data_IF_453716378063
#
_entry.id   IF_453716378063
#
_cell.length_a   1.000
_cell.length_b   1.000
_cell.length_c   1.000
_cell.angle_alpha   90.00
_cell.angle_beta   90.00
_cell.angle_gamma   90.00
#
_symmetry.space_group_name_H-M   'P 1'
#
loop_
_entity.id
_entity.type
_entity.pdbx_description
1 polymer ?
#
# COMPACT_ATOMS: atom_id res chain seq x y z
N UNK A 1 11.47 -6.14 14.24
CA UNK A 1 10.89 -4.29 13.90
C UNK A 1 9.91 -4.90 12.81
N UNK A 2 8.63 -4.65 13.20
CA UNK A 2 7.48 -4.62 12.87
C UNK A 2 7.25 -3.28 11.53
N UNK A 3 7.65 -3.26 10.51
CA UNK A 3 6.90 -2.23 9.04
C UNK A 3 5.55 -2.63 9.18
N UNK A 4 4.38 -1.64 9.20
CA UNK A 4 3.36 -1.55 8.47
C UNK A 4 3.21 -0.42 7.54
N UNK A 5 2.29 -1.20 6.10
CA UNK A 5 2.80 -0.94 4.90
C UNK A 5 1.10 -0.55 4.66
N UNK A 6 0.89 0.64 4.19
CA UNK A 6 -0.42 1.41 4.57
C UNK A 6 -0.83 1.99 2.57
N UNK A 7 -1.68 1.60 1.76
CA UNK A 7 -2.21 2.47 0.77
C UNK A 7 -3.30 3.73 1.10
N UNK A 8 -2.49 4.26 0.00
CA UNK A 8 -3.12 5.88 0.73
C UNK A 8 -3.08 6.89 -0.82
N UNK A 9 -3.75 7.96 -0.82
CA UNK A 9 -3.71 8.53 -2.22
C UNK A 9 -2.82 9.09 -2.11
N UNK A 10 -1.99 9.37 -3.58
CA UNK A 10 -0.94 10.67 -3.27
C UNK A 10 -1.06 11.75 -3.00
N UNK A 11 -0.65 12.58 -2.23
CA UNK A 11 -0.92 14.31 -2.08
C UNK A 11 -0.26 15.11 -2.61
N UNK A 12 0.75 14.14 -3.83
CA UNK A 12 1.26 15.25 -4.99
C UNK A 12 0.30 15.38 -6.25
N UNK A 13 -0.20 14.20 -6.61
CA UNK A 13 -1.00 13.16 -7.83
C UNK A 13 -2.34 13.14 -7.60
N UNK A 14 -3.43 14.02 -8.07
CA UNK A 14 -4.74 13.08 -7.77
C UNK A 14 -5.18 11.97 -8.23
N UNK A 15 -5.83 11.13 -8.02
CA UNK A 15 -6.19 9.89 -8.30
C UNK A 15 -5.07 8.93 -8.47
N UNK A 16 -3.84 9.14 -7.75
CA UNK A 16 -2.43 8.39 -7.79
C UNK A 16 -2.68 7.61 -6.35
N UNK A 17 -2.88 6.40 -6.79
CA UNK A 17 -2.37 5.60 -5.23
C UNK A 17 -1.21 5.21 -5.17
N UNK A 18 -0.56 5.14 -3.80
CA UNK A 18 0.78 4.90 -3.76
C UNK A 18 0.61 4.20 -1.83
N UNK A 19 1.85 3.90 -1.93
CA UNK A 19 1.41 3.19 -0.28
C UNK A 19 3.06 4.34 0.47
N UNK A 20 2.80 3.97 2.21
CA UNK A 20 3.72 4.26 2.91
C UNK A 20 4.02 3.47 3.68
N UNK A 21 5.25 3.54 4.10
CA UNK A 21 5.33 2.36 5.28
C UNK A 21 6.05 3.49 6.68
N UNK A 22 5.73 2.70 7.93
CA UNK A 22 5.61 3.12 9.31
C UNK A 22 6.27 2.05 10.05
N UNK A 23 7.21 2.28 10.32
CA UNK A 23 8.31 1.64 11.56
C UNK A 23 8.22 1.97 12.49
N UNK A 24 8.06 1.29 13.43
CA UNK A 24 8.26 2.12 15.06
C UNK A 24 9.61 1.01 15.71
N UNK A 25 10.73 2.19 15.95
CA UNK A 25 11.82 2.11 16.41
C UNK A 25 11.65 2.01 17.93
N UNK A 26 12.12 1.49 19.16
CA UNK A 26 12.07 1.46 19.79
C UNK A 26 13.62 2.05 20.71
N UNK A 27 13.92 3.23 20.86
CA UNK A 27 15.04 3.87 21.04
C UNK A 27 15.29 3.56 23.05
N UNK A 28 16.44 3.50 22.89
CA UNK A 28 16.58 3.35 24.88
C UNK A 28 17.75 4.25 24.75
N UNK A 29 17.82 5.55 25.42
CA UNK A 29 18.49 6.41 25.67
C UNK A 29 18.40 5.98 27.34
N UNK A 30 19.58 7.34 27.69
CA UNK A 30 20.42 7.42 29.05
C UNK A 30 18.78 7.60 29.95
N UNK A 31 17.85 8.31 29.09
CA UNK A 31 16.69 8.86 30.14
C UNK A 31 15.66 7.82 29.71
N UNK A 32 15.95 6.18 29.51
CA UNK A 32 14.47 5.79 29.57
C UNK A 32 14.39 5.10 27.87
N UNK A 33 13.49 4.40 27.75
CA UNK A 33 12.74 3.57 26.76
C UNK A 33 11.99 4.30 25.99
N UNK A 34 11.87 5.18 24.68
CA UNK A 34 10.97 5.66 24.18
C UNK A 34 10.79 5.44 22.77
N UNK A 35 9.46 5.30 22.19
CA UNK A 35 9.27 4.73 20.96
C UNK A 35 9.10 6.22 20.08
N UNK A 36 10.10 5.85 18.97
CA UNK A 36 10.15 6.72 17.22
C UNK A 36 9.31 6.11 16.66
N UNK A 37 8.19 6.38 15.57
CA UNK A 37 8.20 5.90 14.82
C UNK A 37 8.60 6.91 13.36
N UNK A 38 9.40 6.01 12.48
CA UNK A 38 9.69 6.27 11.46
C UNK A 38 8.90 6.06 10.43
N UNK A 39 8.49 7.40 9.81
CA UNK A 39 7.30 6.62 8.36
C UNK A 39 8.13 7.34 7.14
N UNK A 40 7.93 6.19 6.06
CA UNK A 40 8.49 6.25 4.64
C UNK A 40 7.56 6.32 3.85
N UNK A 41 7.17 7.48 3.05
CA UNK A 41 6.21 7.47 2.09
C UNK A 41 7.34 7.34 0.75
N UNK A 42 6.58 5.57 -0.11
CA UNK A 42 6.95 5.63 -1.43
C UNK A 42 6.33 6.08 -2.49
N UNK A 43 6.71 7.27 -3.42
CA UNK A 43 5.80 7.63 -4.47
C UNK A 43 5.87 6.43 -5.67
N UNK A 44 5.65 5.11 -5.36
CA UNK A 44 5.61 4.50 -6.49
C UNK A 44 3.76 4.07 -6.43
N UNK A 45 3.39 4.03 -8.11
CA UNK A 45 1.58 3.85 -8.36
C UNK A 45 1.89 2.58 -8.20
N UNK A 46 0.86 2.17 -6.95
CA UNK A 46 0.27 0.97 -6.73
C UNK A 46 -1.05 0.93 -8.26
N UNK A 47 -1.26 -0.18 -8.74
CA UNK A 47 -1.72 -0.87 -9.42
C UNK A 47 -2.94 -1.26 -9.53
N UNK A 48 -2.58 -2.59 -8.51
CA UNK A 48 -3.45 -3.39 -7.70
C UNK A 48 -3.32 -3.78 -6.30
N UNK A 49 -4.28 -4.30 -5.78
CA UNK A 49 -4.14 -5.13 -4.44
C UNK A 49 -3.05 -6.17 -4.39
N UNK A 50 -3.24 -7.01 -5.31
CA UNK A 50 -2.11 -7.89 -5.48
C UNK A 50 -0.56 -7.38 -5.62
N UNK A 51 -0.43 -6.09 -6.65
CA UNK A 51 0.86 -5.95 -6.85
C UNK A 51 1.55 -5.19 -5.15
N UNK A 52 0.35 -4.72 -4.52
CA UNK A 52 0.69 -4.06 -2.45
C UNK A 52 1.29 -5.11 -1.78
N UNK A 53 0.52 -6.31 -2.25
CA UNK A 53 0.69 -7.47 -1.61
C UNK A 53 1.45 -8.21 -1.88
N UNK A 54 2.18 -8.22 -2.87
CA UNK A 54 3.55 -8.89 -3.40
C UNK A 54 4.86 -8.02 -2.67
N UNK A 55 4.58 -6.29 -2.95
CA UNK A 55 5.53 -5.69 -2.11
C UNK A 55 6.02 -6.11 -0.79
N UNK A 56 4.83 -5.78 0.08
CA UNK A 56 4.25 -6.72 0.98
C UNK A 56 5.06 -7.73 1.39
N UNK A 57 5.00 -8.64 0.82
CA UNK A 57 5.40 -10.30 0.83
C UNK A 57 7.00 -10.04 0.54
N UNK A 58 7.35 -9.11 -0.60
CA UNK A 58 8.79 -9.41 -0.90
C UNK A 58 9.48 -8.68 0.43
N UNK A 59 9.54 -7.98 0.81
CA UNK A 59 9.76 -7.13 1.50
C UNK A 59 9.41 -7.36 2.73
N UNK A 60 9.06 -8.18 3.06
CA UNK A 60 8.09 -8.53 4.90
C UNK A 60 7.39 -7.39 5.45
N UNK A 61 6.90 -6.73 4.59
CA UNK A 61 6.08 -5.95 5.25
C UNK A 61 4.48 -5.74 6.00
N UNK A 62 3.69 -5.46 7.39
CA UNK A 62 2.67 -6.15 7.60
C UNK A 62 1.86 -4.88 6.85
N UNK A 63 1.09 -5.38 5.83
CA UNK A 63 0.20 -4.54 5.00
C UNK A 63 -1.17 -4.65 5.50
N UNK A 64 -1.46 -3.32 5.80
CA UNK A 64 -2.96 -2.83 5.79
C UNK A 64 -3.94 -2.81 4.54
N UNK A 65 -4.39 -3.87 4.57
CA UNK A 65 -6.01 -4.07 3.46
C UNK A 65 -6.99 -3.35 3.83
N UNK A 66 -6.75 -2.24 4.57
CA UNK A 66 -8.13 -1.18 4.85
C UNK A 66 -7.98 0.21 4.34
N UNK A 67 -8.91 0.84 3.62
CA UNK A 67 -9.49 2.31 3.27
C UNK A 67 -9.73 2.92 2.12
N UNK A 68 -10.12 3.64 2.25
CA UNK A 68 -10.50 4.26 0.46
C UNK A 68 -9.79 3.93 -1.20
N UNK A 69 -8.62 3.86 -0.43
CA UNK A 69 -7.58 4.23 -1.61
C UNK A 69 -6.85 2.47 -1.58
N UNK A 70 -7.30 1.83 -0.77
CA UNK A 70 -7.16 0.00 -0.89
C UNK A 70 -8.34 -0.20 -1.65
N UNK A 71 -9.74 -0.18 -1.15
CA UNK A 71 -10.73 -0.27 -2.03
C UNK A 71 -10.69 0.17 -3.40
N UNK A 72 -10.46 0.92 -3.86
CA UNK A 72 -10.16 1.55 -5.18
C UNK A 72 -9.18 1.08 -5.88
N UNK A 73 -8.41 0.06 -5.30
CA UNK A 73 -7.36 -0.54 -6.45
C UNK A 73 -8.00 -1.88 -6.97
N UNK A 74 -7.76 -2.06 -8.23
CA UNK A 74 -8.34 -3.47 -8.16
C UNK A 74 -7.65 -4.72 -8.12
N UNK A 75 -8.40 -5.85 -7.60
CA UNK A 75 -7.64 -7.18 -6.70
C UNK A 75 -6.47 -7.64 -7.69
N UNK A 76 -6.72 -7.90 -8.82
CA UNK A 76 -5.52 -8.20 -9.66
C UNK A 76 -4.85 -6.78 -10.72
N UNK A 77 -4.03 -7.10 -11.37
CA UNK A 77 -3.33 -6.45 -12.21
C UNK A 77 -3.89 -6.90 -13.79
N UNK A 78 -5.28 -6.48 -13.81
CA UNK A 78 -5.74 -6.61 -15.30
C UNK A 78 -6.35 -8.18 -15.98
N UNK A 79 -7.55 -8.64 -15.37
CA UNK A 79 -8.14 -9.27 -16.48
C UNK A 79 -9.47 -7.27 -16.72
N UNK A 80 -8.85 -6.59 -17.56
CA UNK A 80 -9.75 -5.60 -18.37
C UNK A 80 -11.15 -6.34 -18.47
N UNK A 81 -11.85 -6.73 -17.79
CA UNK A 81 -13.30 -7.23 -18.34
C UNK A 81 -14.15 -6.05 -19.40
N UNK A 82 -12.96 -6.05 -20.47
CA UNK A 82 -13.59 -6.06 -22.15
C UNK A 82 -14.93 -6.57 -22.02
N UNK A 83 -16.13 -6.07 -21.65
CA UNK A 83 -16.93 -6.64 -22.29
C UNK A 83 -16.89 -6.49 -23.96
N UNK A 84 -17.21 -7.55 -24.55
CA UNK A 84 -17.50 -8.37 -25.87
C UNK A 84 -19.30 -8.05 -25.87
N UNK A 85 -20.13 -7.15 -26.05
CA UNK A 85 -21.21 -7.57 -26.59
C UNK A 85 -22.11 -8.45 -26.87
N UNK A 86 -22.98 -9.38 -25.87
CA UNK A 86 -23.68 -10.28 -27.16
C UNK A 86 -24.36 -9.23 -28.16
N UNK A 87 -23.71 -9.83 -29.34
CA UNK A 87 -24.96 -10.20 -30.78
C UNK A 87 -24.58 -11.05 -31.48
N UNK A 88 -25.68 -11.84 -31.69
CA UNK A 88 -26.57 -12.48 -32.81
C UNK A 88 -25.78 -13.21 -34.22
N UNK A 89 -26.41 -14.23 -34.63
CA UNK A 89 -26.40 -14.72 -35.53
C UNK A 89 -26.56 -16.14 -35.51
#
# INVERSE_FOLDING_TARGET
MAVSMHVVWSKCEPGRVIYETHSIETVTDGSGVHATVDSHTYEISLRSQAQAESIADEEGFELYRKGEAWESLPEEEGLSEEGLPEEDA
#
